data_IF_744484973662
#
_entry.id   IF_744484973662
#
_cell.length_a   1.000
_cell.length_b   1.000
_cell.length_c   1.000
_cell.angle_alpha   90.00
_cell.angle_beta   90.00
_cell.angle_gamma   90.00
#
_symmetry.space_group_name_H-M   'P 1'
#
loop_
_entity.id
_entity.type
_entity.pdbx_description
1 polymer ?
#
# COMPACT_ATOMS: atom_id res chain seq x y z
N UNK A 1 -10.90 -9.51 2.82
CA UNK A 1 -10.28 -9.47 3.72
C UNK A 1 -11.10 -10.84 5.23
N UNK A 2 -12.78 -10.85 4.95
CA UNK A 2 -13.19 -11.81 5.88
C UNK A 2 -12.79 -13.31 5.59
N UNK A 3 -12.34 -13.21 4.31
CA UNK A 3 -12.71 -15.02 3.65
C UNK A 3 -11.10 -15.99 4.13
N UNK A 4 -10.18 -14.52 3.74
CA UNK A 4 -8.98 -14.86 4.57
C UNK A 4 -8.76 -14.73 6.14
N UNK A 5 -9.43 -14.78 6.87
CA UNK A 5 -8.98 -14.46 8.48
C UNK A 5 -9.60 -15.46 8.13
N UNK A 6 -10.68 -15.92 8.42
CA UNK A 6 -11.27 -17.32 8.38
C UNK A 6 -10.61 -18.58 7.14
N UNK A 7 -9.79 -18.09 7.05
CA UNK A 7 -9.40 -19.55 6.37
C UNK A 7 -9.72 -19.83 4.96
N UNK A 8 -10.78 -18.99 3.92
CA UNK A 8 -11.57 -19.40 2.96
C UNK A 8 -10.47 -18.96 1.44
N UNK A 9 -9.50 -18.56 1.82
CA UNK A 9 -8.70 -18.04 0.78
C UNK A 9 -6.94 -18.55 1.35
N UNK A 10 -6.67 -19.24 0.10
CA UNK A 10 -5.04 -19.02 0.69
C UNK A 10 -4.32 -17.52 0.15
N UNK A 11 -4.82 -16.71 -0.64
CA UNK A 11 -3.67 -15.86 -0.43
C UNK A 11 -5.08 -14.75 0.02
N UNK A 12 -4.61 -13.09 0.33
CA UNK A 12 -4.49 -12.05 0.75
C UNK A 12 -3.69 -11.19 0.56
N UNK A 13 -4.29 -9.85 -0.06
CA UNK A 13 -3.67 -8.57 -0.20
C UNK A 13 -4.33 -7.72 0.73
N UNK A 14 -3.05 -7.51 1.66
CA UNK A 14 -3.50 -6.47 2.38
C UNK A 14 -2.67 -5.29 2.80
N UNK A 15 -2.67 -4.00 2.92
CA UNK A 15 -1.75 -3.12 3.58
C UNK A 15 -1.36 -4.00 4.64
N UNK A 16 0.33 -3.21 5.45
CA UNK A 16 0.87 -3.47 6.31
C UNK A 16 0.18 -3.45 7.53
N UNK A 17 -0.79 -2.44 7.61
CA UNK A 17 -1.38 -1.80 8.96
C UNK A 17 -2.29 -2.78 9.09
N UNK A 18 -2.60 -3.60 8.46
CA UNK A 18 -4.11 -4.44 8.37
C UNK A 18 -3.60 -6.02 8.75
N UNK A 19 -2.50 -6.43 8.87
CA UNK A 19 -1.95 -7.56 9.25
C UNK A 19 -1.89 -7.43 10.81
N UNK A 20 -2.95 -8.49 11.33
CA UNK A 20 -3.06 -8.91 13.00
C UNK A 20 -3.44 -10.12 12.74
N UNK A 21 -2.23 -10.86 13.16
CA UNK A 21 -1.21 -12.42 13.47
C UNK A 21 -2.62 -12.97 14.56
N UNK A 22 -3.06 -12.42 15.24
CA UNK A 22 -3.70 -13.16 16.24
C UNK A 22 -5.01 -13.05 16.01
N UNK A 23 -5.64 -12.31 14.36
CA UNK A 23 -7.15 -12.67 14.55
C UNK A 23 -7.15 -13.90 13.41
N UNK A 24 -5.65 -14.70 13.00
CA UNK A 24 -5.65 -15.25 12.08
C UNK A 24 -5.71 -17.12 12.96
N UNK A 25 -6.90 -17.98 12.83
CA UNK A 25 -6.59 -18.95 13.12
C UNK A 25 -5.53 -20.13 12.84
N UNK A 26 -4.62 -19.59 12.31
CA UNK A 26 -3.61 -20.48 11.29
C UNK A 26 -2.27 -19.30 11.21
N UNK A 27 -0.83 -20.14 10.87
CA UNK A 27 0.07 -19.63 10.48
C UNK A 27 0.30 -18.92 9.36
N UNK A 28 0.26 -17.52 8.95
CA UNK A 28 1.03 -16.78 7.80
C UNK A 28 2.63 -16.30 7.43
N UNK A 29 2.73 -16.04 6.09
CA UNK A 29 4.39 -15.76 6.22
C UNK A 29 3.74 -14.56 5.02
N UNK A 30 4.35 -13.61 4.53
CA UNK A 30 4.44 -12.41 4.19
C UNK A 30 5.45 -12.69 2.55
N UNK A 31 4.69 -12.05 1.76
CA UNK A 31 5.69 -11.87 0.68
C UNK A 31 5.37 -10.96 -0.27
N UNK A 32 6.62 -10.59 -1.22
CA UNK A 32 6.02 -9.47 -1.68
C UNK A 32 5.42 -9.51 -3.06
N UNK A 33 4.82 -8.75 -3.36
CA UNK A 33 4.03 -8.76 -4.54
C UNK A 33 4.59 -9.42 -5.75
N UNK A 34 3.67 -10.11 -6.31
CA UNK A 34 4.65 -10.85 -7.75
C UNK A 34 5.16 -9.91 -8.33
N UNK A 35 6.48 -10.39 -8.61
CA UNK A 35 6.82 -9.70 -10.11
C UNK A 35 6.61 -9.73 -11.75
N UNK A 36 6.45 -7.84 -11.96
CA UNK A 36 5.28 -7.69 -13.15
C UNK A 36 6.56 -8.36 -14.14
N UNK A 37 6.16 -8.40 -15.47
CA UNK A 37 6.47 -8.95 -16.52
C UNK A 37 8.14 -7.61 -16.98
N UNK A 38 7.56 -6.61 -16.74
CA UNK A 38 8.40 -5.39 -17.56
C UNK A 38 9.50 -4.81 -16.10
N UNK A 39 9.66 -5.68 -15.08
CA UNK A 39 10.57 -5.52 -13.81
C UNK A 39 11.85 -6.36 -14.13
N UNK A 40 13.07 -5.84 -13.86
CA UNK A 40 13.62 -6.90 -13.86
C UNK A 40 14.02 -7.39 -12.13
N UNK A 41 13.61 -6.58 -11.27
CA UNK A 41 13.37 -7.30 -9.43
C UNK A 41 12.08 -6.56 -9.76
N UNK A 42 11.71 -7.22 -7.96
CA UNK A 42 10.29 -6.69 -7.17
C UNK A 42 10.48 -5.27 -6.79
N UNK A 43 9.44 -4.68 -7.39
CA UNK A 43 9.19 -3.06 -7.00
C UNK A 43 8.06 -2.55 -5.71
N UNK A 44 8.87 -2.22 -4.49
CA UNK A 44 8.25 -1.59 -3.53
C UNK A 44 7.94 -0.16 -3.26
N UNK A 45 6.37 -0.04 -4.06
CA UNK A 45 5.84 1.15 -4.33
C UNK A 45 5.47 1.57 -2.69
N UNK A 46 5.65 2.90 -3.18
CA UNK A 46 5.28 3.95 -1.49
C UNK A 46 3.60 3.81 -1.55
N UNK A 47 3.51 3.21 0.09
CA UNK A 47 2.22 3.18 0.76
C UNK A 47 1.66 4.46 0.40
N UNK A 48 0.40 4.06 1.10
CA UNK A 48 -0.10 5.82 1.84
C UNK A 48 0.46 5.72 2.95
N UNK A 49 1.40 7.03 3.49
CA UNK A 49 2.39 7.14 4.11
C UNK A 49 1.17 8.53 5.21
N UNK A 50 1.05 8.04 6.41
CA UNK A 50 0.99 8.92 7.28
C UNK A 50 1.96 10.17 7.28
N UNK A 51 1.69 11.26 7.39
CA UNK A 51 2.53 12.48 7.35
C UNK A 51 2.02 13.84 7.95
N UNK A 52 2.97 14.48 8.48
CA UNK A 52 2.37 15.72 9.68
C UNK A 52 2.62 16.81 8.84
N UNK A 53 1.74 17.68 8.31
CA UNK A 53 1.54 18.68 7.65
C UNK A 53 1.60 19.98 8.05
N UNK A 54 2.37 20.33 7.46
CA UNK A 54 2.55 22.17 7.91
C UNK A 54 1.72 23.21 7.21
N UNK A 55 0.81 24.13 7.29
CA UNK A 55 0.02 24.90 6.38
C UNK A 55 1.67 26.19 5.88
N UNK A 56 0.85 26.00 4.84
CA UNK A 56 2.08 26.83 3.76
C UNK A 56 2.18 28.35 4.72
N UNK A 57 1.19 29.16 4.88
CA UNK A 57 1.19 30.63 5.92
C UNK A 57 1.38 30.19 7.50
N UNK A 58 2.31 28.89 7.97
CA UNK A 58 2.66 29.01 9.16
C UNK A 58 3.42 30.30 10.29
N UNK A 59 3.14 30.86 11.21
CA UNK A 59 3.52 32.16 11.62
C UNK A 59 5.21 31.65 12.01
N UNK A 60 4.88 30.20 12.53
CA UNK A 60 6.37 29.79 13.15
C UNK A 60 6.88 28.16 12.27
N UNK A 61 7.09 27.96 11.52
CA UNK A 61 7.27 26.92 10.83
C UNK A 61 7.95 26.09 11.94
N UNK A 62 9.01 27.04 11.51
CA UNK A 62 10.62 25.78 12.04
C UNK A 62 10.37 25.36 13.68
N UNK A 63 9.80 26.17 14.39
CA UNK A 63 9.51 25.76 15.63
C UNK A 63 8.17 24.99 15.65
N UNK A 64 7.84 24.61 14.88
CA UNK A 64 6.83 23.01 14.57
C UNK A 64 7.60 21.81 14.18
N UNK A 65 8.60 22.19 13.17
CA UNK A 65 9.69 21.39 13.09
C UNK A 65 9.99 20.51 14.02
N UNK A 66 10.59 21.68 15.06
CA UNK A 66 11.75 21.11 16.15
C UNK A 66 10.75 20.61 17.28
N UNK A 67 9.12 20.89 17.12
CA UNK A 67 8.41 19.72 18.10
C UNK A 67 8.26 18.57 17.63
N UNK A 68 8.04 18.51 16.10
CA UNK A 68 7.95 17.18 15.91
C UNK A 68 9.14 16.09 15.93
N UNK A 69 10.18 16.81 15.86
CA UNK A 69 12.03 15.82 15.87
C UNK A 69 11.87 15.78 17.70
N UNK A 70 10.63 16.26 18.38
CA UNK A 70 11.07 16.17 20.13
C UNK A 70 10.17 15.52 20.00
N UNK A 71 8.81 15.24 19.59
CA UNK A 71 8.37 14.17 20.00
C UNK A 71 7.92 13.03 19.28
N UNK A 72 9.12 12.88 17.70
CA UNK A 72 9.29 12.04 17.20
C UNK A 72 10.60 11.84 16.66
N UNK A 73 11.38 11.36 17.62
CA UNK A 73 13.09 11.42 17.60
C UNK A 73 13.40 10.27 16.44
N UNK A 74 14.24 10.49 15.63
CA UNK A 74 14.99 10.12 14.67
C UNK A 74 15.71 8.48 15.15
N UNK A 75 15.98 8.58 16.18
CA UNK A 75 16.84 7.58 16.68
C UNK A 75 15.87 6.23 16.92
N UNK A 76 14.48 6.79 17.48
CA UNK A 76 13.56 6.17 18.10
C UNK A 76 13.28 5.28 16.36
N UNK A 77 13.12 5.98 15.37
CA UNK A 77 12.51 5.16 14.39
C UNK A 77 13.07 4.03 13.74
N UNK A 78 14.06 3.34 13.78
CA UNK A 78 14.28 2.01 13.27
C UNK A 78 14.09 0.85 14.42
N UNK A 79 14.02 1.21 16.18
CA UNK A 79 13.54 0.51 16.96
C UNK A 79 11.96 0.26 16.94
N UNK A 80 11.73 1.33 16.47
CA UNK A 80 10.02 1.19 16.71
C UNK A 80 9.33 0.74 15.37
N UNK A 81 10.30 0.98 13.86
CA UNK A 81 9.76 0.42 12.62
C UNK A 81 9.80 -1.19 13.28
N UNK A 82 10.89 -1.78 13.73
CA UNK A 82 11.45 -2.93 13.50
C UNK A 82 10.44 -4.01 14.99
N UNK A 83 9.70 -3.62 15.96
CA UNK A 83 8.86 -3.58 16.73
C UNK A 83 7.66 -3.69 16.30
N UNK A 84 7.29 -2.58 15.16
CA UNK A 84 5.94 -2.94 14.28
C UNK A 84 5.98 -3.81 13.40
N UNK A 85 7.13 -4.50 12.94
CA UNK A 85 6.96 -5.20 11.83
C UNK A 85 7.13 -6.91 12.90
N UNK A 86 7.76 -7.02 13.98
CA UNK A 86 7.92 -8.00 14.61
C UNK A 86 6.15 -8.33 15.32
N UNK A 87 5.46 -6.99 15.36
CA UNK A 87 3.77 -7.33 15.92
C UNK A 87 2.92 -8.07 15.16
N UNK A 88 3.43 -8.02 13.28
CA UNK A 88 2.36 -8.51 12.38
C UNK A 88 3.14 -9.30 11.84
N UNK A 89 4.39 -10.06 12.28
CA UNK A 89 5.06 -11.26 11.57
C UNK A 89 5.51 -11.78 12.76
N UNK A 90 5.67 -13.67 12.59
CA UNK A 90 6.09 -14.75 13.70
C UNK A 90 7.00 -15.06 12.92
N UNK A 91 7.69 -15.30 12.04
CA UNK A 91 8.82 -15.59 11.26
C UNK A 91 9.81 -14.59 10.81
N UNK A 92 11.38 -15.32 10.37
CA UNK A 92 12.15 -14.17 10.04
C UNK A 92 11.93 -13.71 8.53
N UNK A 93 11.86 -15.06 7.91
CA UNK A 93 11.58 -14.26 6.49
C UNK A 93 10.24 -13.47 6.51
N UNK A 94 9.21 -13.68 6.94
CA UNK A 94 8.52 -12.65 6.63
C UNK A 94 8.67 -11.09 7.07
N UNK A 95 9.59 -11.33 8.49
CA UNK A 95 10.58 -10.31 8.32
C UNK A 95 10.97 -9.52 7.57
N UNK A 96 12.02 -9.96 7.62
CA UNK A 96 13.13 -9.83 6.41
C UNK A 96 12.62 -9.13 4.97
N UNK A 97 11.43 -9.86 4.54
CA UNK A 97 10.82 -9.32 3.22
C UNK A 97 9.99 -7.85 3.77
N UNK A 98 9.57 -7.57 4.77
CA UNK A 98 9.06 -6.77 5.30
C UNK A 98 10.15 -5.39 5.25
N UNK A 99 11.16 -5.28 6.01
CA UNK A 99 12.48 -4.61 6.02
C UNK A 99 12.76 -4.54 4.53
N UNK A 100 13.06 -5.42 4.19
CA UNK A 100 13.79 -5.42 2.53
C UNK A 100 12.55 -3.88 1.93
N UNK A 101 11.14 -4.38 1.92
CA UNK A 101 10.62 -3.23 1.54
C UNK A 101 10.54 -1.84 1.90
N UNK A 102 10.83 -1.91 3.75
CA UNK A 102 11.00 -0.19 3.69
C UNK A 102 12.07 0.19 2.93
N UNK A 103 13.28 -0.43 3.35
CA UNK A 103 14.57 0.02 3.09
C UNK A 103 14.55 0.37 1.33
N UNK A 104 14.11 -0.48 0.51
CA UNK A 104 13.63 -0.29 -1.21
C UNK A 104 12.64 0.15 -1.70
N UNK A 105 12.39 0.48 -0.56
CA UNK A 105 11.12 1.90 -1.21
C UNK A 105 11.65 2.59 -2.43
N UNK A 106 10.59 2.06 -3.49
CA UNK A 106 10.76 3.10 -4.87
C UNK A 106 9.75 4.79 -4.76
N UNK A 107 10.02 5.77 -4.40
CA UNK A 107 9.52 6.87 -4.53
C UNK A 107 9.37 6.95 -5.78
N UNK A 108 9.81 6.77 -6.67
CA UNK A 108 9.41 7.24 -8.53
C UNK A 108 8.55 6.01 -8.90
N UNK A 109 8.16 5.62 -8.22
CA UNK A 109 6.72 4.22 -8.27
C UNK A 109 5.46 4.94 -8.23
N UNK A 110 4.75 5.26 -9.06
CA UNK A 110 3.11 5.86 -8.85
C UNK A 110 2.47 4.80 -8.25
N UNK A 111 1.82 5.42 -7.05
CA UNK A 111 0.73 4.72 -6.33
C UNK A 111 -0.29 4.88 -6.99
N UNK A 112 -0.98 3.76 -7.97
CA UNK A 112 -1.76 4.27 -9.22
C UNK A 112 -3.56 4.35 -9.10
N UNK A 113 -3.57 3.94 -7.24
CA UNK A 113 -5.03 4.23 -6.51
C UNK A 113 -5.20 5.43 -6.80
N UNK A 114 -4.54 6.50 -5.84
CA UNK A 114 -4.40 7.97 -5.76
C UNK A 114 -5.19 8.69 -6.81
N UNK A 115 -4.60 8.27 -8.81
CA UNK A 115 -5.66 9.05 -9.53
C UNK A 115 -6.12 8.22 -10.20
N UNK A 116 -5.77 6.51 -10.57
CA UNK A 116 -6.63 5.67 -10.92
C UNK A 116 -8.74 5.91 -10.20
N UNK A 117 -8.49 6.31 -9.14
CA UNK A 117 -9.56 6.61 -8.36
C UNK A 117 -9.48 5.50 -7.06
N UNK A 118 -10.30 5.64 -6.01
CA UNK A 118 -10.41 4.65 -5.12
C UNK A 118 -11.04 3.92 -5.17
N UNK A 119 -11.27 2.74 -3.97
CA UNK A 119 -12.11 1.71 -4.63
C UNK A 119 -13.30 1.62 -4.76
N UNK A 120 -14.04 2.71 -3.55
CA UNK A 120 -15.41 2.92 -3.35
C UNK A 120 -15.55 4.41 -4.43
N UNK A 121 -15.37 4.55 -5.08
CA UNK A 121 -15.40 4.94 -6.48
C UNK A 121 -15.64 4.64 -7.89
N UNK A 122 -17.16 4.00 -7.96
CA UNK A 122 -17.12 3.38 -8.87
C UNK A 122 -17.20 3.94 -10.45
N UNK A 123 -16.92 5.30 -10.51
CA UNK A 123 -16.70 5.88 -11.84
C UNK A 123 -15.56 5.93 -12.33
N UNK A 124 -14.97 6.08 -11.24
CA UNK A 124 -13.14 5.56 -11.55
C UNK A 124 -12.38 4.46 -12.36
N UNK A 125 -11.61 4.32 -13.10
CA UNK A 125 -11.07 3.14 -13.41
C UNK A 125 -10.69 2.19 -12.54
N UNK A 126 -10.29 2.32 -11.46
CA UNK A 126 -10.01 1.55 -10.00
C UNK A 126 -11.46 1.39 -9.90
N UNK A 127 -12.24 1.92 -8.95
CA UNK A 127 -13.21 1.57 -8.36
C UNK A 127 -14.48 0.78 -9.20
N UNK A 128 -14.46 1.64 -10.12
CA UNK A 128 -14.81 0.67 -11.10
C UNK A 128 -15.13 -1.11 -11.56
N UNK A 129 -13.49 -1.36 -11.66
CA UNK A 129 -13.47 -2.32 -12.01
C UNK A 129 -13.57 -2.75 -10.41
N UNK A 130 -13.65 -2.54 -9.33
CA UNK A 130 -13.85 -3.42 -8.01
C UNK A 130 -14.93 -3.21 -8.35
N UNK A 131 -16.05 -2.77 -8.23
CA UNK A 131 -17.04 -2.77 -8.01
C UNK A 131 -17.74 -3.65 -9.11
N UNK A 132 -17.67 -3.47 -10.60
CA UNK A 132 -18.24 -4.63 -11.19
C UNK A 132 -17.93 -6.21 -10.82
N UNK A 133 -16.40 -6.58 -10.42
CA UNK A 133 -15.62 -7.86 -9.42
C UNK A 133 -17.06 -8.30 -8.98
N UNK A 134 -17.00 -6.91 -7.83
CA UNK A 134 -18.17 -7.34 -6.36
C UNK A 134 -19.14 -7.34 -6.79
N UNK A 135 -20.16 -7.12 -7.41
CA UNK A 135 -21.38 -7.61 -8.28
C UNK A 135 -21.30 -8.57 -9.24
N UNK A 136 -20.44 -9.12 -9.31
CA UNK A 136 -20.18 -10.58 -9.79
C UNK A 136 -19.51 -10.90 -11.57
N UNK A 137 -19.39 -9.50 -11.99
CA UNK A 137 -19.32 -9.40 -13.67
C UNK A 137 -17.98 -9.82 -13.57
N UNK A 138 -17.60 -10.63 -14.96
CA UNK A 138 -16.72 -11.63 -15.19
C UNK A 138 -15.60 -10.19 -15.10
N UNK A 139 -14.56 -10.32 -14.18
CA UNK A 139 -13.27 -9.40 -14.50
C UNK A 139 -12.71 -9.18 -15.45
N UNK A 140 -12.53 -9.76 -16.73
CA UNK A 140 -12.43 -9.74 -17.82
C UNK A 140 -12.95 -8.73 -18.90
N UNK A 141 -14.18 -8.86 -18.52
CA UNK A 141 -15.05 -7.77 -19.38
C UNK A 141 -14.98 -6.19 -18.17
N UNK A 142 -14.91 -6.24 -17.19
CA UNK A 142 -14.71 -4.96 -16.21
C UNK A 142 -13.78 -4.40 -16.58
N UNK A 143 -12.17 -5.27 -16.26
CA UNK A 143 -11.33 -4.77 -17.04
C UNK A 143 -11.16 -3.71 -18.17
N UNK A 144 -11.69 -4.91 -19.34
CA UNK A 144 -11.39 -4.39 -20.31
C UNK A 144 -12.65 -2.87 -20.17
N UNK A 145 -13.01 -2.79 -19.99
CA UNK A 145 -14.54 -1.94 -20.30
C UNK A 145 -13.37 -0.45 -19.74
N UNK A 146 -12.65 -0.22 -18.25
CA UNK A 146 -11.89 0.61 -17.95
C UNK A 146 -10.54 0.50 -18.52
N UNK A 147 -9.75 -0.54 -18.66
CA UNK A 147 -8.50 -0.04 -19.65
C UNK A 147 -8.47 0.95 -20.32
N UNK A 148 -9.74 1.53 -21.25
CA UNK A 148 -9.13 2.81 -22.15
C UNK A 148 -9.29 4.23 -21.34
N UNK A 149 -10.21 4.26 -20.30
CA UNK A 149 -10.49 5.42 -19.61
C UNK A 149 -9.11 5.55 -18.59
N UNK A 150 -8.81 4.40 -18.04
CA UNK A 150 -7.19 3.82 -17.04
C UNK A 150 -5.95 4.36 -17.53
N UNK A 151 -5.97 4.49 -19.04
CA UNK A 151 -4.70 4.05 -20.15
C UNK A 151 -4.72 5.67 -20.14
N UNK A 152 -5.93 6.36 -20.26
CA UNK A 152 -6.07 8.08 -20.51
C UNK A 152 -5.17 8.49 -19.45
N UNK A 153 -5.97 8.28 -18.47
CA UNK A 153 -5.29 9.02 -16.99
C UNK A 153 -4.08 8.50 -16.49
N UNK A 154 -3.53 7.64 -16.97
CA UNK A 154 -2.27 7.07 -17.10
C UNK A 154 -0.82 8.09 -17.84
N UNK A 155 -1.44 8.48 -18.97
CA UNK A 155 -0.77 9.17 -20.35
C UNK A 155 -0.79 10.51 -19.85
N UNK A 156 -2.13 11.26 -19.27
CA UNK A 156 -2.26 12.61 -18.72
C UNK A 156 -1.47 12.31 -17.41
N UNK A 157 -1.29 12.10 -16.45
CA UNK A 157 -0.22 11.78 -15.14
C UNK A 157 1.06 12.07 -15.52
N UNK A 158 1.37 10.86 -16.24
CA UNK A 158 2.92 10.46 -16.82
C UNK A 158 3.50 11.30 -17.85
N UNK A 159 2.22 12.23 -18.53
CA UNK A 159 2.46 13.32 -19.82
C UNK A 159 3.59 12.56 -20.74
N UNK A 160 2.49 10.93 -21.37
CA UNK A 160 3.21 10.30 -22.27
C UNK A 160 1.84 9.50 -23.20
#
# INVERSE_FOLDING_TARGET
MREFITGQTAMGIFPFWQITPDDYGFNHGVLPLPKGPHVDDYVFAPGVADAIYLPYNSAYALGMVALDNFLFPLEEYYEVRDIEIAARVRDYESFTVMNTAFENLNGDTAYYHNFLGNWWEGETPYGGIIAGINAGRPAATVVGEFAPPGQAMIDEYLKQ
#
